data_IF_621225369324
#
_entry.id   IF_621225369324
#
_cell.length_a   1.000
_cell.length_b   1.000
_cell.length_c   1.000
_cell.angle_alpha   90.00
_cell.angle_beta   90.00
_cell.angle_gamma   90.00
#
_symmetry.space_group_name_H-M   'P 1'
#
loop_
_entity.id
_entity.type
_entity.pdbx_description
1 polymer ?
#
# COMPACT_ATOMS: atom_id res chain seq x y z
N UNK A 1 9.18 21.91 4.86
CA UNK A 1 8.16 21.07 5.16
C UNK A 1 9.13 19.71 4.54
N UNK A 2 9.40 18.60 5.85
CA UNK A 2 10.17 17.56 5.17
C UNK A 2 8.59 16.81 4.52
N UNK A 3 9.32 16.15 3.27
CA UNK A 3 8.96 15.26 2.27
C UNK A 3 8.53 13.82 2.89
N UNK A 4 6.82 13.42 2.77
CA UNK A 4 7.36 11.88 3.52
C UNK A 4 8.31 10.96 2.40
N UNK A 5 7.98 11.66 1.05
CA UNK A 5 9.04 10.57 0.10
C UNK A 5 10.74 10.44 0.37
N UNK A 6 10.97 11.56 1.12
CA UNK A 6 12.42 11.69 1.49
C UNK A 6 12.70 10.82 3.08
N UNK A 7 11.61 11.00 3.66
CA UNK A 7 11.64 9.83 4.56
C UNK A 7 11.25 8.32 4.32
N UNK A 8 10.63 8.19 4.01
CA UNK A 8 10.75 6.67 3.05
C UNK A 8 12.37 6.15 2.60
N UNK A 9 13.21 6.93 1.85
CA UNK A 9 14.11 6.60 1.35
C UNK A 9 15.47 6.34 2.86
N UNK A 10 15.09 7.45 3.57
CA UNK A 10 15.54 6.93 5.04
C UNK A 10 14.88 5.84 6.00
N UNK A 11 14.18 5.04 5.73
CA UNK A 11 13.51 4.07 6.19
C UNK A 11 12.29 4.45 7.42
N UNK A 12 12.00 5.94 7.40
CA UNK A 12 11.34 6.71 8.63
C UNK A 12 9.95 6.32 8.51
N UNK A 13 9.92 5.33 7.94
CA UNK A 13 8.28 4.97 7.96
C UNK A 13 6.98 5.81 8.30
N UNK A 14 7.15 5.55 9.78
CA UNK A 14 6.65 5.61 11.15
C UNK A 14 6.49 7.47 10.93
N UNK A 15 7.75 8.39 10.50
CA UNK A 15 7.60 9.70 10.48
C UNK A 15 6.52 10.17 9.34
N UNK A 16 7.13 9.32 8.09
CA UNK A 16 6.51 9.80 7.43
C UNK A 16 5.16 9.04 7.00
N UNK A 17 4.47 8.24 7.69
CA UNK A 17 2.58 7.95 7.46
C UNK A 17 1.99 9.06 7.93
N UNK A 18 2.41 10.11 8.91
CA UNK A 18 0.95 10.84 9.50
C UNK A 18 1.08 12.14 7.64
N UNK A 19 1.97 12.45 7.50
CA UNK A 19 2.48 13.51 6.61
C UNK A 19 1.62 12.91 4.94
N UNK A 20 2.55 11.32 4.76
CA UNK A 20 1.16 10.68 3.58
C UNK A 20 0.16 10.69 3.83
N UNK A 21 -0.66 10.55 5.04
CA UNK A 21 -2.13 10.60 4.93
C UNK A 21 -2.97 11.66 5.27
N UNK A 22 -1.90 13.00 5.31
CA UNK A 22 -2.68 14.46 5.10
C UNK A 22 -2.36 14.27 3.52
N UNK A 23 -1.09 14.20 2.93
CA UNK A 23 -1.35 14.56 1.28
C UNK A 23 -2.06 14.03 0.64
N UNK A 24 -2.57 12.68 1.05
CA UNK A 24 -3.38 12.10 0.66
C UNK A 24 -5.33 11.64 0.56
N UNK A 25 -5.28 13.08 1.81
CA UNK A 25 -6.67 13.24 2.82
C UNK A 25 -7.87 13.07 1.65
N UNK A 26 -7.13 13.91 0.85
CA UNK A 26 -8.61 14.07 -0.58
C UNK A 26 -9.18 12.95 -1.28
N UNK A 27 -10.26 12.24 -1.20
CA UNK A 27 -10.25 11.53 -2.18
C UNK A 27 -9.75 11.79 -3.73
N UNK A 28 -9.37 11.66 -4.62
CA UNK A 28 -9.60 11.82 -6.10
C UNK A 28 -10.82 10.80 -6.42
N UNK A 29 -11.29 10.76 -7.53
CA UNK A 29 -12.36 10.38 -8.22
C UNK A 29 -11.85 9.22 -8.89
N UNK A 30 -10.32 8.82 -8.97
CA UNK A 30 -10.18 8.14 -9.44
C UNK A 30 -8.98 6.95 -8.84
N UNK A 31 -8.86 7.23 -7.53
CA UNK A 31 -8.21 6.30 -6.80
C UNK A 31 -7.03 6.42 -6.36
N UNK A 32 -6.22 7.65 -7.12
CA UNK A 32 -4.53 7.77 -6.90
C UNK A 32 -4.17 7.63 -5.33
N UNK A 33 -4.99 8.44 -4.53
CA UNK A 33 -4.48 8.43 -3.22
C UNK A 33 -4.79 6.76 -2.23
N UNK A 34 -5.77 6.40 -3.20
CA UNK A 34 -6.08 4.81 -2.61
C UNK A 34 -4.15 4.32 -3.13
N UNK A 35 -4.01 4.40 -4.16
CA UNK A 35 -2.76 3.86 -5.01
C UNK A 35 -1.70 4.19 -4.14
N UNK A 36 -1.75 5.61 -3.97
CA UNK A 36 -0.36 5.92 -2.98
C UNK A 36 -0.49 5.13 -1.37
N UNK A 37 -1.44 5.05 -0.70
CA UNK A 37 -1.36 4.96 0.08
C UNK A 37 -0.67 3.58 0.32
N UNK A 38 -1.43 2.36 -0.63
CA UNK A 38 -1.24 1.10 -1.29
C UNK A 38 0.52 0.62 -0.87
N UNK A 39 0.81 1.74 -2.10
CA UNK A 39 2.27 1.64 -2.33
C UNK A 39 3.41 2.02 -1.23
N UNK A 40 2.98 3.05 -0.24
CA UNK A 40 3.62 3.18 0.97
C UNK A 40 3.68 2.06 2.32
N UNK A 41 2.32 1.59 2.51
CA UNK A 41 2.43 0.20 2.91
C UNK A 41 3.18 -0.87 2.75
N UNK A 42 2.85 -1.01 1.39
CA UNK A 42 3.44 -2.47 0.70
C UNK A 42 5.13 -1.58 0.91
N UNK A 43 6.40 -1.20 0.54
CA UNK A 43 7.06 -0.53 0.79
C UNK A 43 7.73 -0.69 2.36
N UNK A 44 6.77 0.21 3.42
CA UNK A 44 6.81 -0.12 4.53
C UNK A 44 7.04 -2.08 4.53
N UNK A 45 6.37 -3.37 4.43
CA UNK A 45 6.38 -3.87 4.48
C UNK A 45 7.72 -4.62 4.09
N UNK A 46 8.32 -4.21 2.65
CA UNK A 46 9.45 -4.56 2.44
C UNK A 46 10.60 -4.06 2.97
N UNK A 47 10.08 -3.00 3.91
CA UNK A 47 11.45 -2.89 4.80
C UNK A 47 12.04 -3.74 5.97
N UNK A 48 10.50 -3.98 6.08
CA UNK A 48 10.75 -5.08 7.35
C UNK A 48 11.35 -6.56 6.44
N UNK A 49 11.15 -6.70 5.52
CA UNK A 49 11.57 -8.24 5.19
C UNK A 49 10.55 -9.25 5.31
N UNK A 50 10.34 -9.89 6.74
CA UNK A 50 9.64 -10.95 7.26
C UNK A 50 9.31 -10.19 8.38
N UNK A 51 8.85 -11.13 9.37
CA UNK A 51 8.02 -11.09 10.73
C UNK A 51 6.75 -10.42 10.60
N UNK A 52 5.87 -10.18 12.11
CA UNK A 52 4.79 -9.35 12.42
C UNK A 52 4.64 -8.23 12.01
N UNK A 53 5.88 -7.51 11.98
CA UNK A 53 6.11 -5.92 11.66
C UNK A 53 5.61 -6.09 9.66
N UNK A 54 5.97 -6.34 9.19
CA UNK A 54 6.44 -6.71 7.79
C UNK A 54 4.75 -7.42 7.36
N UNK A 55 4.52 -8.55 8.08
CA UNK A 55 2.96 -8.86 7.72
C UNK A 55 1.68 -7.91 8.15
N UNK A 56 1.58 -7.44 8.87
CA UNK A 56 0.84 -6.13 9.46
C UNK A 56 0.65 -4.98 8.24
N UNK A 57 2.23 -4.78 8.27
CA UNK A 57 2.21 -3.47 6.54
C UNK A 57 1.33 -3.84 5.42
N UNK A 58 2.05 -5.31 5.23
CA UNK A 58 1.44 -6.20 3.91
C UNK A 58 -0.23 -6.12 3.86
N UNK A 59 -0.96 -6.26 4.99
CA UNK A 59 -2.52 -6.37 5.26
C UNK A 59 -2.82 -4.76 5.42
N UNK A 60 -2.36 -4.00 5.22
CA UNK A 60 -2.71 -2.88 5.22
C UNK A 60 -2.51 -2.31 3.24
N UNK A 61 -1.93 -2.33 2.95
CA UNK A 61 -1.41 -2.58 1.73
C UNK A 61 -2.56 -3.41 0.67
N UNK A 62 -2.34 -4.70 0.85
CA UNK A 62 -3.39 -5.13 0.71
C UNK A 62 -5.11 -4.61 1.01
N UNK A 63 -5.34 -4.00 2.03
CA UNK A 63 -6.75 -3.50 1.76
C UNK A 63 -6.97 -2.18 1.13
N UNK A 64 -6.00 -1.42 1.06
CA UNK A 64 -5.60 0.08 -0.49
C UNK A 64 -5.93 -1.10 -1.71
N UNK A 65 -5.12 -2.12 -1.96
CA UNK A 65 -5.18 -2.39 -3.30
C UNK A 65 -6.85 -3.02 -3.56
N UNK A 66 -7.30 -3.82 -2.75
CA UNK A 66 -8.26 -4.37 -2.18
C UNK A 66 -9.34 -3.20 -2.39
N UNK A 67 -9.60 -2.27 -2.01
CA UNK A 67 -10.63 -0.94 -2.17
C UNK A 67 -10.31 -0.84 -3.42
N UNK A 68 -9.15 -0.24 -3.97
CA UNK A 68 -9.10 0.44 -5.50
C UNK A 68 -9.45 -0.72 -6.59
N UNK A 69 -9.40 -1.57 -6.39
CA UNK A 69 -9.58 -2.78 -7.18
C UNK A 69 -11.19 -2.90 -7.35
N UNK A 70 -12.14 -3.05 -5.42
CA UNK A 70 -13.38 -2.86 -6.07
C UNK A 70 -14.12 -1.61 -6.49
N UNK A 71 -13.61 -0.52 -7.09
CA UNK A 71 -14.20 0.59 -7.98
C UNK A 71 -14.03 0.72 -9.06
N UNK A 72 -13.66 -1.11 -9.38
CA UNK A 72 -13.70 -1.35 -10.72
C UNK A 72 -15.29 -1.07 -11.45
N UNK A 73 -15.21 -0.71 -12.46
CA UNK A 73 -16.74 -0.86 -12.91
C UNK A 73 -16.62 -1.97 -14.57
N UNK A 74 -15.93 -2.77 -14.66
CA UNK A 74 -15.40 -3.47 -15.99
C UNK A 74 -15.03 -4.70 -15.19
N UNK A 75 -15.36 -5.89 -16.09
CA UNK A 75 -14.23 -7.51 -15.86
C UNK A 75 -12.93 -7.24 -16.06
N UNK A 76 -12.70 -6.34 -16.78
CA UNK A 76 -11.38 -6.81 -17.59
C UNK A 76 -10.32 -5.44 -16.71
N UNK A 77 -10.91 -4.54 -16.42
CA UNK A 77 -10.13 -3.24 -15.42
C UNK A 77 -10.34 -3.88 -13.86
N UNK A 78 -11.18 -4.78 -13.68
CA UNK A 78 -11.52 -5.34 -12.24
C UNK A 78 -9.99 -6.65 -11.90
N UNK A 79 -10.21 -7.37 -13.12
CA UNK A 79 -9.30 -8.60 -13.21
C UNK A 79 -7.48 -7.81 -13.41
N UNK A 80 -7.68 -6.95 -13.88
CA UNK A 80 -6.09 -5.98 -13.69
C UNK A 80 -5.72 -5.62 -12.38
N UNK A 81 -6.70 -4.48 -11.87
CA UNK A 81 -6.22 -3.90 -10.52
C UNK A 81 -6.01 -5.56 -9.71
N UNK A 82 -6.44 -6.53 -9.72
CA UNK A 82 -6.62 -7.95 -8.74
C UNK A 82 -4.94 -8.60 -8.84
N UNK A 83 -4.40 -7.92 -10.40
CA UNK A 83 -2.91 -8.27 -10.04
C UNK A 83 -1.80 -7.62 -8.88
N UNK A 84 -2.44 -6.56 -8.77
CA UNK A 84 -1.92 -5.87 -7.27
C UNK A 84 -2.01 -6.81 -5.75
N UNK A 85 -3.09 -6.68 -5.86
CA UNK A 85 -3.98 -7.67 -4.42
C UNK A 85 -2.83 -8.63 -4.04
N UNK A 86 -2.99 -9.71 -4.90
CA UNK A 86 -2.53 -10.81 -5.07
C UNK A 86 -1.34 -10.85 -5.25
N UNK A 87 -0.32 -9.94 -5.83
CA UNK A 87 1.13 -9.45 -5.42
C UNK A 87 1.30 -9.41 -3.78
N UNK A 88 0.46 -8.67 -3.36
CA UNK A 88 0.94 -8.53 -1.69
C UNK A 88 0.34 -9.45 -1.21
N UNK A 89 -0.78 -10.17 -1.45
CA UNK A 89 -1.26 -11.60 -0.76
C UNK A 89 -0.23 -12.51 -1.25
N UNK A 90 0.84 -12.73 -1.75
CA UNK A 90 1.94 -13.76 -1.98
C UNK A 90 2.74 -13.58 -1.37
N UNK A 91 3.06 -11.94 -1.26
CA UNK A 91 4.61 -11.57 0.08
C UNK A 91 4.24 -11.81 1.17
N UNK A 92 2.35 -11.56 1.69
CA UNK A 92 2.39 -12.24 3.22
C UNK A 92 1.85 -13.97 3.31
N UNK A 93 1.97 -14.71 2.14
CA UNK A 93 2.13 -16.09 2.13
C UNK A 93 3.60 -16.51 2.26
N UNK A 94 4.14 -15.70 1.53
CA UNK A 94 6.03 -15.82 2.00
C UNK A 94 6.30 -15.75 3.07
N UNK A 95 5.50 -14.98 4.15
CA UNK A 95 5.90 -14.80 5.45
C UNK A 95 6.01 -16.44 6.34
N UNK A 96 4.73 -17.61 5.77
CA UNK A 96 4.60 -18.21 6.44
C UNK A 96 5.47 -19.35 6.26
N UNK A 97 6.00 -19.22 5.13
CA UNK A 97 7.31 -20.35 5.05
C UNK A 97 8.25 -20.13 5.21
#
# INVERSE_FOLDING_TARGET
MADWRELILDGRFAEAEPLMLADTEKRDGYGGETIVRAEFYEDWGNFFRSGPEAEKRYWRSHGYWALYASWSTSGGEGTARMIDVNRVLKKIESLKG
#
